data_IF_637684926977
#
_entry.id   IF_637684926977
#
_cell.length_a   1.000
_cell.length_b   1.000
_cell.length_c   1.000
_cell.angle_alpha   90.00
_cell.angle_beta   90.00
_cell.angle_gamma   90.00
#
_symmetry.space_group_name_H-M   'P 1'
#
loop_
_entity.id
_entity.type
_entity.pdbx_description
1 polymer ?
#
# COMPACT_ATOMS: atom_id res chain seq x y z
N UNK A 1 -15.05 16.99 14.98
CA UNK A 1 -14.19 16.61 14.86
C UNK A 1 -13.56 16.21 13.98
N UNK A 2 -14.49 15.18 13.09
CA UNK A 2 -14.52 14.71 11.98
C UNK A 2 -14.65 15.10 11.01
N UNK A 3 -14.98 16.21 10.77
CA UNK A 3 -14.78 17.53 10.05
C UNK A 3 -13.75 18.33 9.97
N UNK A 4 -13.43 18.29 10.90
CA UNK A 4 -11.20 19.19 11.00
C UNK A 4 -10.63 18.30 10.65
N UNK A 5 -11.17 16.68 10.55
CA UNK A 5 -9.89 16.13 10.47
C UNK A 5 -10.03 15.35 9.01
N UNK A 6 -11.21 15.19 8.27
CA UNK A 6 -11.40 15.19 6.74
C UNK A 6 -10.86 16.42 6.43
N UNK A 7 -10.91 17.45 6.62
CA UNK A 7 -10.30 18.36 6.68
C UNK A 7 -8.78 19.39 6.51
N UNK A 8 -8.25 18.31 7.53
CA UNK A 8 -6.63 18.44 7.44
C UNK A 8 -6.25 17.13 6.91
N UNK A 9 -6.76 15.62 6.27
CA UNK A 9 -6.32 14.68 5.24
C UNK A 9 -7.12 15.84 3.84
N UNK A 10 -7.67 16.40 3.60
CA UNK A 10 -7.68 17.35 2.82
C UNK A 10 -6.90 18.43 2.62
N UNK A 11 -6.31 18.78 3.48
CA UNK A 11 -5.25 19.96 3.62
C UNK A 11 -3.95 19.31 3.40
N UNK A 12 -3.56 17.57 3.64
CA UNK A 12 -2.49 17.14 3.43
C UNK A 12 -2.19 16.64 2.23
N UNK A 13 -3.36 16.21 1.31
CA UNK A 13 -3.75 16.22 0.03
C UNK A 13 -3.29 17.45 -0.97
N UNK A 14 -4.12 18.53 -0.55
CA UNK A 14 -4.17 19.76 -0.97
C UNK A 14 -2.92 20.35 -0.95
N UNK A 15 -1.88 20.11 0.36
CA UNK A 15 -0.55 20.17 0.28
C UNK A 15 0.80 19.68 -0.35
N UNK A 16 0.14 18.41 -0.59
CA UNK A 16 1.06 17.67 -1.53
C UNK A 16 1.15 17.80 -3.18
N UNK A 17 -0.63 17.79 -3.42
CA UNK A 17 -1.39 18.56 -4.89
C UNK A 17 -0.68 19.82 -5.17
N UNK A 18 -0.28 20.56 -4.17
CA UNK A 18 0.11 21.95 -3.83
C UNK A 18 1.34 21.92 -4.20
N UNK A 19 2.03 21.35 -3.76
CA UNK A 19 3.51 21.59 -3.71
C UNK A 19 3.94 20.86 -4.92
N UNK A 20 3.49 19.82 -6.05
CA UNK A 20 3.21 19.50 -7.09
C UNK A 20 2.54 20.70 -7.90
N UNK A 21 1.95 21.59 -7.64
CA UNK A 21 1.05 22.12 -8.48
C UNK A 21 1.97 23.30 -8.80
N UNK A 22 2.52 23.75 -7.58
CA UNK A 22 4.11 25.17 -6.93
C UNK A 22 5.47 25.12 -8.20
N UNK A 23 5.94 23.77 -8.06
CA UNK A 23 6.76 23.08 -9.04
C UNK A 23 6.44 23.27 -10.30
N UNK A 24 5.06 22.76 -10.80
CA UNK A 24 4.93 23.21 -12.28
C UNK A 24 4.63 24.44 -12.46
N UNK A 25 3.82 25.46 -11.95
CA UNK A 25 3.49 26.79 -11.87
C UNK A 25 4.34 27.80 -11.87
N UNK A 26 5.64 27.22 -11.27
CA UNK A 26 6.90 27.92 -11.59
C UNK A 26 7.80 28.63 -12.81
N UNK A 27 7.70 27.17 -13.28
CA UNK A 27 7.56 27.06 -14.83
C UNK A 27 6.89 27.33 -16.06
N UNK A 28 5.79 28.09 -15.59
CA UNK A 28 5.00 28.41 -16.66
C UNK A 28 4.52 30.04 -17.24
N UNK A 29 4.57 30.29 -18.42
CA UNK A 29 4.37 31.33 -19.00
C UNK A 29 2.70 31.92 -18.03
N UNK A 30 3.09 32.94 -18.22
CA UNK A 30 1.73 34.25 -17.45
C UNK A 30 0.56 33.90 -17.48
N UNK A 31 0.23 33.72 -18.93
CA UNK A 31 -1.30 33.41 -19.76
C UNK A 31 -1.62 31.73 -18.98
N UNK A 32 -1.04 30.98 -18.83
CA UNK A 32 -1.16 29.28 -18.22
C UNK A 32 -0.80 29.71 -17.25
N UNK A 33 -0.94 30.37 -16.03
CA UNK A 33 -0.45 30.57 -15.09
C UNK A 33 -1.90 30.83 -14.75
N UNK A 34 -2.48 31.58 -14.84
CA UNK A 34 -4.22 31.74 -14.48
C UNK A 34 -5.00 31.17 -14.86
N UNK A 35 -4.94 30.31 -16.51
CA UNK A 35 -6.04 29.33 -16.62
C UNK A 35 -5.78 28.13 -16.15
N UNK A 36 -4.25 28.06 -15.51
CA UNK A 36 -4.13 26.94 -14.20
C UNK A 36 -4.81 26.69 -13.16
N UNK A 37 -4.84 28.00 -12.70
CA UNK A 37 -5.26 28.82 -11.40
C UNK A 37 -7.11 28.33 -11.66
N UNK A 38 -7.57 28.70 -12.76
CA UNK A 38 -8.87 28.42 -13.07
C UNK A 38 -9.50 26.55 -12.90
N UNK A 39 -7.91 26.08 -13.65
CA UNK A 39 -8.49 24.55 -13.84
C UNK A 39 -8.22 24.03 -12.18
N UNK A 40 -7.14 24.46 -11.04
CA UNK A 40 -7.22 24.04 -9.91
C UNK A 40 -8.43 24.16 -9.04
N UNK A 41 -9.01 25.54 -9.74
CA UNK A 41 -10.40 25.64 -9.08
C UNK A 41 -11.42 24.49 -9.35
N UNK A 42 -11.03 24.14 -10.38
CA UNK A 42 -12.61 23.08 -11.27
C UNK A 42 -11.59 21.58 -10.96
N UNK A 43 -10.41 21.19 -10.79
CA UNK A 43 -10.11 20.01 -9.96
C UNK A 43 -10.35 19.79 -8.89
N UNK A 44 -10.39 20.78 -8.07
CA UNK A 44 -10.74 20.96 -6.48
C UNK A 44 -12.32 20.15 -6.11
N UNK A 45 -13.36 20.45 -7.67
CA UNK A 45 -14.74 20.49 -7.46
C UNK A 45 -15.20 19.71 -8.54
N UNK A 46 -14.27 19.07 -9.33
CA UNK A 46 -14.80 17.72 -10.19
C UNK A 46 -13.93 17.20 -11.75
N UNK A 47 -12.91 17.82 -12.11
CA UNK A 47 -12.38 17.70 -13.27
C UNK A 47 -11.32 16.39 -12.86
N UNK A 48 -11.53 15.08 -12.96
CA UNK A 48 -10.72 14.21 -13.18
C UNK A 48 -8.91 14.17 -13.96
N UNK A 49 -9.69 14.94 -15.15
CA UNK A 49 -8.65 14.28 -16.26
C UNK A 49 -7.82 15.24 -16.15
N UNK A 50 -7.95 16.55 -15.35
CA UNK A 50 -6.69 17.80 -15.17
C UNK A 50 -5.93 17.17 -14.24
N UNK A 51 -6.14 16.53 -13.08
CA UNK A 51 -4.99 15.84 -12.00
C UNK A 51 -4.59 14.55 -12.24
N UNK A 52 -5.08 13.72 -13.57
CA UNK A 52 -4.53 12.71 -14.08
C UNK A 52 -3.34 13.20 -15.08
N UNK A 53 -3.57 14.49 -15.98
CA UNK A 53 -2.80 14.80 -16.63
C UNK A 53 -1.61 15.60 -15.94
N UNK A 54 -1.66 16.14 -14.73
CA UNK A 54 -0.97 16.74 -13.91
C UNK A 54 0.22 15.77 -13.16
N UNK A 55 -0.40 14.60 -12.44
CA UNK A 55 0.15 13.67 -12.15
C UNK A 55 1.12 13.46 -13.23
N UNK A 56 0.91 13.00 -14.85
CA UNK A 56 1.35 12.35 -15.31
C UNK A 56 2.57 13.07 -15.93
N UNK A 57 2.24 14.52 -15.92
CA UNK A 57 3.77 15.24 -15.88
C UNK A 57 4.63 15.47 -14.85
N UNK A 58 4.25 15.39 -13.41
CA UNK A 58 4.89 15.24 -12.56
C UNK A 58 6.28 13.92 -12.76
N UNK A 59 4.88 13.00 -12.86
CA UNK A 59 6.06 11.36 -13.11
C UNK A 59 7.43 11.58 -14.22
N UNK A 60 6.64 11.74 -14.99
CA UNK A 60 7.47 11.94 -16.41
C UNK A 60 8.54 12.55 -16.18
N UNK A 61 9.15 14.05 -15.48
CA UNK A 61 9.85 14.73 -14.79
C UNK A 61 10.99 14.14 -14.17
N UNK A 62 10.11 14.06 -12.83
CA UNK A 62 10.92 13.46 -11.37
C UNK A 62 10.88 12.05 -11.11
N UNK A 63 10.85 11.15 -11.90
CA UNK A 63 10.52 9.82 -11.51
C UNK A 63 12.05 9.20 -10.99
N UNK A 64 13.13 10.19 -11.90
CA UNK A 64 14.56 9.73 -11.62
C UNK A 64 15.09 10.02 -10.45
N UNK A 65 14.42 11.16 -9.75
CA UNK A 65 14.95 11.55 -8.79
C UNK A 65 13.92 10.92 -7.11
N UNK A 66 12.90 10.76 -7.70
CA UNK A 66 11.99 9.79 -7.05
C UNK A 66 12.73 8.17 -6.49
N UNK A 67 13.51 7.81 -7.40
CA UNK A 67 14.07 6.81 -7.44
C UNK A 67 15.40 6.33 -6.93
N UNK A 68 15.84 7.72 -6.81
CA UNK A 68 17.60 8.26 -6.43
C UNK A 68 17.25 8.52 -5.08
N UNK A 69 17.64 7.75 -3.54
CA UNK A 69 17.63 8.32 -2.16
C UNK A 69 19.17 8.12 -1.78
N UNK A 70 19.43 9.34 -1.56
CA UNK A 70 20.71 9.93 -1.29
C UNK A 70 21.80 9.52 -2.00
N UNK A 71 22.54 8.58 -1.65
CA UNK A 71 24.37 8.72 -1.98
C UNK A 71 24.30 7.49 -2.85
N UNK A 72 22.83 7.32 -4.35
CA UNK A 72 23.18 6.65 -5.22
C UNK A 72 22.43 5.11 -5.03
N UNK A 73 21.71 5.32 -3.57
CA UNK A 73 20.70 4.31 -3.99
C UNK A 73 19.30 4.16 -4.53
N UNK A 74 18.66 3.14 -4.52
CA UNK A 74 17.15 3.07 -5.09
C UNK A 74 16.65 2.86 -3.93
N UNK A 75 15.14 3.34 -3.97
CA UNK A 75 14.26 2.91 -3.06
C UNK A 75 13.99 1.36 -3.71
N UNK A 76 13.09 0.84 -2.71
CA UNK A 76 12.74 -0.82 -2.64
C UNK A 76 11.28 -0.78 -3.72
N UNK A 77 10.58 0.26 -3.90
CA UNK A 77 9.08 0.31 -3.93
C UNK A 77 8.00 1.79 -4.54
N UNK A 78 7.77 1.96 -5.29
CA UNK A 78 7.34 2.58 -6.06
C UNK A 78 6.07 2.72 -6.02
N UNK A 79 5.05 4.12 -5.55
CA UNK A 79 3.70 4.41 -5.30
C UNK A 79 3.16 4.55 -6.05
N UNK A 80 2.19 4.17 -6.89
CA UNK A 80 1.14 4.79 -7.60
C UNK A 80 1.46 5.64 -9.02
N UNK A 81 2.85 5.33 -9.10
CA UNK A 81 3.84 6.08 -10.27
C UNK A 81 3.08 5.39 -12.14
N UNK A 82 2.39 4.87 -12.17
CA UNK A 82 2.18 4.70 -13.57
C UNK A 82 0.67 4.99 -13.61
N UNK A 83 -0.08 5.22 -12.71
CA UNK A 83 -2.01 5.37 -12.48
C UNK A 83 -2.47 6.56 -13.92
N UNK A 84 -1.53 7.55 -13.65
CA UNK A 84 -1.91 8.89 -15.00
C UNK A 84 -1.66 8.21 -16.41
N UNK A 85 -0.85 7.34 -16.29
CA UNK A 85 -0.42 7.16 -17.84
C UNK A 85 -1.29 5.77 -18.87
N UNK A 86 -1.29 6.28 -20.04
CA UNK A 86 -1.88 5.31 -20.83
C UNK A 86 -1.78 3.93 -20.74
N UNK A 87 -2.42 2.68 -21.02
CA UNK A 87 -1.19 1.19 -20.86
C UNK A 87 -0.24 1.27 -21.53
N UNK A 88 0.05 1.60 -22.71
CA UNK A 88 1.13 1.90 -23.69
C UNK A 88 2.52 2.55 -22.77
N UNK A 89 2.13 3.45 -22.20
CA UNK A 89 3.22 4.67 -21.73
C UNK A 89 3.39 4.08 -20.16
N UNK A 90 2.31 3.45 -19.70
CA UNK A 90 2.85 2.73 -18.44
C UNK A 90 3.84 2.02 -18.37
N UNK A 91 3.68 0.82 -19.98
CA UNK A 91 4.48 -0.51 -19.32
C UNK A 91 5.81 0.42 -20.24
N UNK A 92 5.69 1.24 -20.99
CA UNK A 92 7.43 2.22 -21.92
C UNK A 92 8.13 2.29 -20.31
N UNK A 93 7.35 3.40 -19.51
CA UNK A 93 8.06 3.83 -18.58
C UNK A 93 8.48 3.39 -17.22
N UNK A 94 7.66 1.95 -16.95
CA UNK A 94 8.07 1.01 -16.28
C UNK A 94 9.16 0.05 -16.71
N UNK A 95 9.39 -0.07 -18.04
CA UNK A 95 10.66 -0.16 -18.47
C UNK A 95 12.20 0.56 -18.24
N UNK A 96 11.50 1.84 -18.26
CA UNK A 96 12.83 2.83 -18.60
C UNK A 96 12.69 2.97 -16.88
N UNK A 97 12.34 3.05 -16.01
CA UNK A 97 12.79 2.71 -14.62
C UNK A 97 13.09 1.83 -14.14
N UNK A 98 12.82 0.69 -14.45
CA UNK A 98 13.94 -0.32 -14.29
C UNK A 98 15.11 -0.85 -14.82
N UNK A 99 15.33 -0.13 -16.08
CA UNK A 99 16.40 -0.16 -16.72
C UNK A 99 17.21 1.10 -16.08
N UNK A 100 17.01 2.20 -15.75
CA UNK A 100 17.63 3.27 -15.04
C UNK A 100 18.30 2.43 -13.93
N UNK A 101 17.43 1.71 -13.07
CA UNK A 101 17.69 1.41 -11.56
C UNK A 101 18.90 0.45 -11.84
N UNK A 102 18.94 -0.40 -12.83
CA UNK A 102 19.83 -1.34 -13.37
C UNK A 102 21.21 -1.12 -13.68
N UNK A 103 21.24 -0.23 -14.24
CA UNK A 103 22.35 0.83 -14.67
C UNK A 103 22.96 2.16 -14.16
N UNK A 104 22.24 2.18 -13.36
CA UNK A 104 22.47 3.76 -12.84
C UNK A 104 22.77 3.67 -11.30
N UNK A 105 21.92 2.57 -10.24
CA UNK A 105 22.20 2.35 -9.37
C UNK A 105 23.39 1.66 -8.64
N UNK A 106 23.97 1.94 -7.48
CA UNK A 106 24.45 1.24 -6.89
C UNK A 106 24.61 -0.18 -6.89
N UNK A 107 23.27 -0.69 -6.26
CA UNK A 107 23.06 -2.54 -5.83
C UNK A 107 22.44 -2.82 -7.76
N UNK A 108 21.73 -2.17 -7.91
CA UNK A 108 21.00 -2.75 -9.52
C UNK A 108 20.00 -3.28 -9.12
N UNK A 109 19.61 -3.28 -8.13
CA UNK A 109 17.93 -3.97 -7.41
C UNK A 109 16.75 -3.88 -7.98
N UNK A 110 16.36 -4.10 -8.69
CA UNK A 110 14.64 -3.64 -9.05
C UNK A 110 13.97 -3.24 -8.65
N UNK A 111 12.93 -2.42 -8.64
CA UNK A 111 11.74 -1.62 -7.96
C UNK A 111 10.84 -2.41 -8.16
N UNK A 112 9.51 -2.52 -7.23
CA UNK A 112 8.49 -3.25 -7.05
C UNK A 112 7.84 -1.85 -7.50
N UNK A 113 6.66 -1.36 -8.38
CA UNK A 113 5.95 -0.66 -8.64
C UNK A 113 4.23 -1.01 -8.01
N UNK A 114 3.89 -0.31 -7.05
CA UNK A 114 2.28 -0.84 -6.93
C UNK A 114 1.38 -0.01 -6.98
N UNK A 115 0.05 -0.73 -7.07
CA UNK A 115 -1.68 0.05 -7.30
C UNK A 115 -2.39 -0.46 -6.32
N UNK A 116 -3.29 0.43 -6.74
CA UNK A 116 -4.85 -0.08 -5.92
C UNK A 116 -5.39 -1.07 -6.69
N UNK A 117 -6.03 -2.31 -6.70
CA UNK A 117 -6.86 -3.27 -7.67
C UNK A 117 -7.63 -3.56 -7.09
N UNK A 118 -8.61 -2.89 -6.11
CA UNK A 118 -9.61 -3.20 -5.54
C UNK A 118 -10.70 -3.88 -6.38
N UNK A 119 -10.90 -3.15 -7.36
CA UNK A 119 -12.03 -4.13 -8.20
C UNK A 119 -11.74 -3.29 -9.79
N UNK A 120 -10.72 -3.17 -10.23
CA UNK A 120 -9.79 -3.13 -11.20
C UNK A 120 -8.33 -2.57 -10.87
N UNK A 121 -7.20 -2.39 -12.01
CA UNK A 121 -6.44 -1.68 -11.61
C UNK A 121 -6.91 -0.20 -11.63
N UNK A 122 -6.47 0.96 -10.40
CA UNK A 122 -7.20 2.15 -10.51
C UNK A 122 -5.83 3.03 -11.34
N UNK A 123 -5.70 2.82 -12.57
CA UNK A 123 -4.94 2.82 -13.91
C UNK A 123 -5.96 3.84 -14.91
N UNK A 124 -5.67 5.01 -15.33
CA UNK A 124 -6.12 4.93 -16.76
C UNK A 124 -6.45 4.31 -17.80
N UNK A 125 -7.41 3.92 -18.33
CA UNK A 125 -8.16 3.00 -19.27
C UNK A 125 -7.63 1.22 -18.65
N UNK A 126 -7.59 1.10 -17.59
CA UNK A 126 -8.05 -0.28 -17.19
C UNK A 126 -9.78 -0.22 -16.84
N UNK A 127 -9.99 -1.85 -16.82
CA UNK A 127 -11.59 -2.13 -16.54
C UNK A 127 -12.15 -1.72 -15.04
N UNK A 128 -12.81 -1.24 -14.82
CA UNK A 128 -14.16 -1.26 -13.61
C UNK A 128 -14.72 -1.82 -13.48
N UNK A 129 -14.50 -2.82 -12.38
CA UNK A 129 -15.37 -3.98 -12.06
C UNK A 129 -15.98 -3.29 -10.83
N UNK A 130 -17.48 -4.25 -10.89
CA UNK A 130 -18.10 -3.73 -9.28
C UNK A 130 -17.51 -3.65 -8.41
N UNK A 131 -18.05 -2.67 -7.35
CA UNK A 131 -16.87 -2.85 -5.99
C UNK A 131 -17.28 -4.25 -5.07
N UNK A 132 -16.03 -4.54 -4.61
CA UNK A 132 -15.89 -5.71 -3.84
C UNK A 132 -16.98 -6.24 -2.94
N UNK A 133 -17.60 -5.18 -2.75
CA UNK A 133 -18.49 -6.02 -1.85
C UNK A 133 -20.54 -6.17 -2.72
N UNK A 134 -20.01 -5.62 -3.55
CA UNK A 134 -21.07 -6.11 -4.90
C UNK A 134 -20.34 -7.43 -5.66
N UNK A 135 -19.03 -7.77 -5.48
CA UNK A 135 -18.57 -9.01 -6.33
C UNK A 135 -18.93 -10.09 -5.56
N UNK A 136 -18.87 -9.78 -3.94
CA UNK A 136 -19.17 -10.75 -3.01
C UNK A 136 -20.64 -10.67 -2.59
N UNK A 137 -21.47 -9.92 -2.95
CA UNK A 137 -23.02 -10.74 -3.52
C UNK A 137 -23.61 -11.83 -4.44
N UNK A 138 -22.61 -11.62 -5.22
CA UNK A 138 -22.85 -12.70 -5.86
C UNK A 138 -22.36 -14.44 -5.69
N UNK A 139 -21.77 -14.51 -4.26
CA UNK A 139 -21.77 -15.79 -3.48
C UNK A 139 -20.92 -16.44 -4.72
N UNK A 140 -20.74 -16.18 -5.59
CA UNK A 140 -19.39 -16.91 -7.12
C UNK A 140 -17.96 -16.64 -6.36
N UNK A 141 -17.33 -17.55 -5.94
CA UNK A 141 -15.99 -17.70 -5.56
C UNK A 141 -15.30 -17.61 -7.56
N UNK A 142 -15.40 -18.77 -7.92
CA UNK A 142 -14.95 -18.64 -9.86
C UNK A 142 -15.09 -17.56 -10.33
N UNK A 143 -16.75 -16.92 -10.37
CA UNK A 143 -16.07 -15.89 -11.09
C UNK A 143 -15.75 -14.68 -10.58
N UNK A 144 -15.26 -14.24 -9.30
CA UNK A 144 -14.24 -13.51 -8.21
C UNK A 144 -12.90 -13.92 -8.70
N UNK A 145 -12.35 -15.83 -9.30
CA UNK A 145 -11.20 -15.50 -9.69
C UNK A 145 -11.02 -15.04 -11.22
N UNK A 146 -12.15 -15.11 -12.03
CA UNK A 146 -12.02 -14.58 -13.36
C UNK A 146 -11.70 -13.14 -13.49
N UNK A 147 -12.42 -12.70 -12.57
CA UNK A 147 -12.39 -10.93 -12.34
C UNK A 147 -11.24 -10.40 -11.89
N UNK A 148 -10.52 -11.36 -10.84
CA UNK A 148 -9.57 -11.52 -10.06
C UNK A 148 -8.45 -11.30 -11.56
N UNK A 149 -8.43 -12.72 -12.22
CA UNK A 149 -7.25 -12.71 -13.52
C UNK A 149 -7.16 -11.62 -14.17
N UNK A 150 -8.59 -11.29 -15.08
CA UNK A 150 -8.61 -9.89 -15.83
C UNK A 150 -7.96 -8.37 -15.20
N UNK A 151 -8.19 -8.25 -13.73
CA UNK A 151 -7.56 -7.37 -13.27
C UNK A 151 -5.84 -7.57 -12.76
N UNK A 152 -5.07 -8.80 -12.87
CA UNK A 152 -3.86 -9.48 -12.91
C UNK A 152 -3.48 -9.12 -14.24
N UNK A 153 -3.96 -9.43 -15.53
CA UNK A 153 -3.41 -8.77 -16.56
C UNK A 153 -3.35 -7.64 -17.28
N UNK A 154 -4.34 -6.48 -17.03
CA UNK A 154 -4.41 -5.43 -17.20
C UNK A 154 -3.23 -5.09 -16.40
N UNK A 155 -3.22 -5.38 -14.78
CA UNK A 155 -1.99 -4.89 -13.78
C UNK A 155 -0.61 -4.87 -14.79
N UNK A 156 -0.16 -6.35 -14.67
CA UNK A 156 1.16 -6.90 -15.07
C UNK A 156 1.15 -5.98 -16.34
N UNK A 157 0.50 -5.97 -17.43
CA UNK A 157 0.76 -5.37 -19.34
C UNK A 157 0.69 -4.46 -18.86
N UNK A 158 0.86 -3.14 -17.59
CA UNK A 158 1.36 -1.90 -17.32
C UNK A 158 2.63 -1.58 -16.80
N UNK A 159 3.27 -2.75 -16.35
CA UNK A 159 4.33 -2.97 -15.38
C UNK A 159 4.34 -2.24 -13.80
N UNK A 160 2.90 -2.80 -13.85
CA UNK A 160 2.92 -3.02 -11.88
C UNK A 160 2.74 -4.38 -11.47
N UNK A 161 3.55 -4.41 -10.15
CA UNK A 161 4.16 -5.37 -9.66
C UNK A 161 3.48 -6.12 -8.65
N UNK A 162 2.61 -4.97 -7.79
CA UNK A 162 2.22 -5.52 -6.54
C UNK A 162 0.41 -4.53 -6.74
N UNK A 163 -0.37 -5.01 -6.48
CA UNK A 163 -1.41 -4.82 -5.79
C UNK A 163 -1.46 -4.86 -4.16
N UNK A 164 -2.15 -3.49 -3.95
CA UNK A 164 -2.39 -2.97 -2.36
C UNK A 164 -4.18 -3.50 -1.94
N UNK A 165 -3.97 -5.33 -2.56
CA UNK A 165 -5.20 -5.58 -2.06
C UNK A 165 -5.66 -7.26 -1.98
N UNK A 166 -6.24 -7.66 -1.77
CA UNK A 166 -7.82 -7.28 -1.42
C UNK A 166 -8.15 -6.61 0.12
N UNK A 167 -9.13 -6.27 0.17
CA UNK A 167 -9.47 -5.31 1.38
C UNK A 167 -10.15 -6.74 2.03
N UNK A 168 -9.69 -7.36 2.64
CA UNK A 168 -9.98 -8.36 3.43
C UNK A 168 -10.70 -8.01 5.24
N UNK A 169 -10.97 -6.98 5.27
CA UNK A 169 -11.93 -6.52 6.47
C UNK A 169 -13.06 -6.95 6.51
N UNK A 170 -13.36 -7.31 7.83
CA UNK A 170 -14.51 -7.53 8.63
C UNK A 170 -15.19 -6.38 8.56
N UNK A 171 -16.55 -6.11 8.23
CA UNK A 171 -17.64 -5.21 7.72
C UNK A 171 -18.73 -5.07 8.87
N UNK A 172 -18.26 -5.37 10.15
CA UNK A 172 -19.42 -5.42 11.58
C UNK A 172 -20.31 -4.06 12.18
N UNK A 173 -18.98 -2.62 11.77
CA UNK A 173 -19.53 -1.13 11.88
C UNK A 173 -19.79 -1.15 10.59
N UNK A 174 -20.77 -0.29 10.53
CA UNK A 174 -21.41 0.31 9.25
C UNK A 174 -21.56 1.48 8.97
N UNK A 175 -20.89 2.21 9.86
CA UNK A 175 -20.44 3.28 10.31
C UNK A 175 -18.91 3.72 9.03
N UNK A 176 -18.17 2.95 9.11
CA UNK A 176 -16.63 2.80 8.78
C UNK A 176 -17.35 3.03 7.02
N UNK A 177 -16.51 4.49 6.31
CA UNK A 177 -16.38 5.29 4.91
C UNK A 177 -15.86 3.89 4.02
N UNK A 178 -15.53 2.95 4.23
CA UNK A 178 -14.74 1.81 3.35
C UNK A 178 -15.50 0.76 3.52
N UNK A 179 -17.04 0.74 3.33
CA UNK A 179 -17.42 -0.70 4.17
C UNK A 179 -17.35 -1.47 2.29
N UNK A 180 -17.69 -1.12 1.43
CA UNK A 180 -17.53 -0.94 0.08
C UNK A 180 -16.40 -1.74 -0.40
N UNK A 181 -15.45 -1.59 -0.17
CA UNK A 181 -13.98 -1.94 -0.25
C UNK A 181 -13.70 -3.85 0.32
N UNK A 182 -14.50 -3.99 1.15
CA UNK A 182 -14.75 -5.19 1.61
C UNK A 182 -15.51 -6.24 0.98
N UNK A 183 -15.94 -7.68 1.90
CA UNK A 183 -16.56 -9.00 0.84
C UNK A 183 -17.39 -9.12 2.37
N UNK A 184 -17.46 -8.31 3.27
CA UNK A 184 -18.95 -8.25 3.81
C UNK A 184 -18.69 -7.99 5.50
N UNK A 185 -19.50 -8.89 5.99
CA UNK A 185 -19.25 -9.15 7.41
C UNK A 185 -19.18 -10.76 8.04
N UNK A 186 -18.93 -11.64 7.55
CA UNK A 186 -18.79 -12.70 7.35
C UNK A 186 -17.74 -13.20 7.00
N UNK A 187 -17.14 -13.95 8.01
CA UNK A 187 -15.35 -14.40 7.86
C UNK A 187 -15.29 -15.49 6.61
N UNK A 188 -16.42 -16.60 6.50
CA UNK A 188 -15.96 -17.67 5.71
C UNK A 188 -16.50 -16.52 4.39
N UNK A 189 -17.12 -16.14 3.69
CA UNK A 189 -17.42 -15.51 2.88
C UNK A 189 -16.44 -14.62 2.48
N UNK A 190 -15.57 -13.68 3.09
CA UNK A 190 -14.69 -12.94 2.91
C UNK A 190 -13.43 -14.15 2.91
N UNK A 191 -13.03 -15.10 3.65
CA UNK A 191 -12.09 -15.84 3.53
C UNK A 191 -12.06 -16.51 1.99
N UNK A 192 -13.13 -17.17 1.71
CA UNK A 192 -13.26 -17.49 0.07
C UNK A 192 -13.17 -16.93 -1.42
N UNK A 193 -13.95 -15.35 -0.79
CA UNK A 193 -13.49 -14.47 -2.37
C UNK A 193 -12.25 -13.98 -2.16
N UNK A 194 -11.35 -13.88 -0.56
CA UNK A 194 -10.00 -13.44 -0.76
C UNK A 194 -9.19 -14.36 -1.42
N UNK A 195 -8.98 -15.62 -1.08
CA UNK A 195 -8.71 -16.72 -1.60
C UNK A 195 -8.41 -16.35 -3.31
N UNK A 196 -9.79 -16.59 -4.17
CA UNK A 196 -10.21 -16.63 -5.41
C UNK A 196 -9.50 -15.21 -5.97
N UNK A 197 -9.73 -14.27 -5.40
CA UNK A 197 -8.36 -12.79 -5.43
C UNK A 197 -7.29 -13.20 -5.48
N UNK A 198 -7.04 -13.69 -5.17
CA UNK A 198 -5.53 -13.52 -4.81
C UNK A 198 -4.91 -15.00 -5.43
N UNK A 199 -5.30 -15.92 -5.68
CA UNK A 199 -5.12 -16.97 -6.94
C UNK A 199 -5.15 -16.24 -8.27
N UNK A 200 -6.21 -15.36 -8.97
CA UNK A 200 -6.64 -14.84 -9.78
C UNK A 200 -5.11 -13.97 -10.27
N UNK A 201 -4.79 -12.84 -8.88
CA UNK A 201 -3.73 -11.93 -9.42
C UNK A 201 -2.50 -12.70 -9.30
N UNK A 202 -2.31 -13.37 -8.81
CA UNK A 202 -0.66 -14.21 -8.25
C UNK A 202 -0.67 -14.76 -9.07
N UNK A 203 -1.20 -15.52 -10.29
CA UNK A 203 -1.55 -16.37 -11.55
C UNK A 203 -1.42 -15.58 -12.39
N UNK A 204 -1.30 -14.30 -12.85
CA UNK A 204 -0.47 -13.22 -13.44
C UNK A 204 0.72 -12.53 -12.86
N UNK A 205 1.52 -12.78 -12.21
CA UNK A 205 2.74 -13.02 -12.11
C UNK A 205 2.04 -10.83 -11.10
N UNK A 206 1.19 -10.85 -10.19
CA UNK A 206 1.00 -9.58 -9.47
C UNK A 206 1.05 -9.86 -7.78
N UNK A 207 1.75 -9.68 -7.44
CA UNK A 207 1.58 -9.70 -5.86
C UNK A 207 0.52 -9.07 -5.33
N UNK A 208 -0.53 -9.43 -4.07
CA UNK A 208 -1.60 -9.18 -3.69
C UNK A 208 -0.83 -9.12 -2.15
N UNK A 209 -1.62 -7.63 -2.10
CA UNK A 209 -1.39 -7.39 -0.50
C UNK A 209 -2.90 -7.42 0.24
N UNK A 210 -3.15 -8.52 0.80
CA UNK A 210 -4.25 -8.50 1.75
C UNK A 210 -4.17 -7.73 2.80
N UNK A 211 -4.91 -6.41 3.47
CA UNK A 211 -5.42 -5.29 4.31
C UNK A 211 -6.83 -4.72 4.93
N UNK A 212 -6.38 -4.80 5.77
CA UNK A 212 -5.30 -4.09 6.77
C UNK A 212 -5.90 -4.97 8.16
N UNK A 213 -4.07 -5.50 8.37
CA UNK A 213 -3.87 -6.82 9.18
C UNK A 213 -3.83 -5.67 10.57
N UNK A 214 -4.74 -5.63 11.51
CA UNK A 214 -5.95 -6.26 11.78
C UNK A 214 -7.10 -5.66 12.25
N UNK A 215 -8.55 -6.12 12.11
CA UNK A 215 -9.54 -4.79 12.38
C UNK A 215 -9.62 -3.54 12.37
N UNK A 216 -8.93 -3.14 10.87
CA UNK A 216 -8.94 -1.84 10.38
C UNK A 216 -10.50 -0.65 11.06
N UNK A 217 -11.48 -1.48 10.19
CA UNK A 217 -12.57 -0.92 10.10
C UNK A 217 -13.89 -0.66 11.37
N UNK A 218 -13.31 -1.16 12.94
CA UNK A 218 -14.14 -1.63 13.24
C UNK A 218 -13.46 -1.01 15.26
N UNK A 219 -13.02 0.34 14.81
CA UNK A 219 -12.32 1.09 16.09
C UNK A 219 -13.70 1.48 16.13
N UNK A 220 -13.47 2.75 17.30
CA UNK A 220 -14.26 3.43 17.97
C UNK A 220 -14.81 4.39 17.20
N UNK A 221 -15.99 4.11 17.16
CA UNK A 221 -17.11 4.44 16.32
C UNK A 221 -17.15 3.86 15.03
N UNK A 222 -16.77 3.12 14.33
CA UNK A 222 -16.17 2.89 12.75
C UNK A 222 -15.07 3.96 11.85
N UNK A 223 -14.57 4.70 13.15
CA UNK A 223 -13.35 5.79 12.38
C UNK A 223 -11.97 4.84 12.00
N UNK A 224 -11.48 4.82 11.19
CA UNK A 224 -10.22 4.53 10.19
C UNK A 224 -9.16 4.48 11.86
N UNK A 225 -7.92 4.04 11.47
CA UNK A 225 -7.28 4.01 12.70
C UNK A 225 -7.15 4.42 14.31
N UNK A 226 -8.14 4.17 14.54
CA UNK A 226 -8.88 4.41 16.05
C UNK A 226 -8.53 2.49 16.49
N UNK A 227 -8.39 3.27 17.94
CA UNK A 227 -8.16 1.89 19.04
C UNK A 227 -9.38 0.72 18.90
N UNK A 228 -8.55 -0.21 19.08
CA UNK A 228 -9.89 -1.60 19.20
C UNK A 228 -9.62 -2.48 20.22
N UNK A 229 -10.50 -2.62 21.40
CA UNK A 229 -10.56 -3.35 22.67
C UNK A 229 -10.89 -4.97 22.06
N UNK A 230 -10.89 -5.66 21.54
CA UNK A 230 -10.90 -7.55 21.79
C UNK A 230 -10.25 -8.43 21.81
N UNK A 231 -10.90 -9.12 22.99
CA UNK A 231 -10.15 -10.16 23.09
C UNK A 231 -9.20 -11.27 22.10
N UNK A 232 -8.19 -11.89 22.07
CA UNK A 232 -7.72 -12.87 21.13
C UNK A 232 -8.26 -13.37 20.54
N UNK A 233 -9.75 -14.40 21.49
CA UNK A 233 -10.57 -15.02 21.35
C UNK A 233 -11.14 -14.68 19.73
N UNK A 234 -12.34 -13.10 20.21
CA UNK A 234 -12.76 -12.58 19.03
C UNK A 234 -11.90 -11.95 17.84
N UNK A 235 -9.95 -11.79 17.99
CA UNK A 235 -9.55 -11.50 16.88
C UNK A 235 -9.20 -13.07 16.54
N UNK A 236 -9.13 -14.36 16.90
CA UNK A 236 -8.93 -15.56 16.12
C UNK A 236 -10.14 -16.09 15.51
N UNK A 237 -11.81 -15.62 16.37
CA UNK A 237 -12.54 -16.43 15.49
C UNK A 237 -13.32 -15.22 14.73
N UNK A 238 -13.38 -14.16 14.34
CA UNK A 238 -13.99 -13.21 13.64
C UNK A 238 -12.68 -12.85 12.79
N UNK A 239 -11.77 -11.92 12.88
CA UNK A 239 -11.05 -11.01 12.58
C UNK A 239 -9.53 -11.92 11.77
N UNK A 240 -9.21 -13.11 12.25
CA UNK A 240 -8.22 -13.55 11.92
C UNK A 240 -8.35 -14.60 10.17
N UNK A 241 -9.73 -15.49 10.23
CA UNK A 241 -9.90 -16.27 9.05
C UNK A 241 -9.47 -15.80 7.93
N UNK A 242 -10.02 -14.68 7.70
CA UNK A 242 -9.96 -14.30 6.30
C UNK A 242 -8.41 -14.06 5.89
N UNK A 243 -7.19 -13.61 6.65
CA UNK A 243 -5.75 -13.15 6.66
C UNK A 243 -5.37 -14.32 6.61
N UNK A 244 -5.72 -15.56 7.48
CA UNK A 244 -4.91 -17.02 7.90
C UNK A 244 -5.22 -17.95 6.54
N UNK A 245 -6.42 -17.25 5.69
CA UNK A 245 -7.31 -18.26 4.67
C UNK A 245 -6.16 -17.49 3.07
N UNK A 246 -5.96 -16.09 3.00
CA UNK A 246 -5.05 -15.69 2.24
C UNK A 246 -3.58 -15.88 2.33
N UNK A 247 -3.06 -16.74 3.53
CA UNK A 247 -1.40 -16.85 3.52
C UNK A 247 -1.58 -18.59 3.66
N UNK A 248 -2.57 -19.75 4.32
CA UNK A 248 -2.17 -20.46 4.59
C UNK A 248 -2.58 -20.84 2.78
N UNK A 249 -3.84 -21.03 2.61
CA UNK A 249 -4.44 -21.26 1.54
C UNK A 249 -4.24 -20.69 0.07
N UNK A 250 -4.04 -19.39 -0.40
CA UNK A 250 -3.89 -19.16 -1.25
C UNK A 250 -2.11 -18.21 -1.75
N UNK A 251 -1.55 -18.69 -0.59
CA UNK A 251 -0.11 -18.08 -0.62
C UNK A 251 0.32 -16.70 -0.97
N UNK A 252 -0.60 -16.11 -0.11
CA UNK A 252 -0.51 -14.27 -0.33
C UNK A 252 0.96 -14.13 0.11
N UNK A 253 1.90 -13.19 -0.95
CA UNK A 253 3.13 -12.83 -0.45
C UNK A 253 3.58 -11.45 0.13
N UNK A 254 2.26 -10.80 -0.21
CA UNK A 254 2.58 -9.49 0.76
C UNK A 254 1.52 -9.29 1.86
N UNK A 255 1.75 -8.11 2.54
CA UNK A 255 0.35 -8.35 3.59
C UNK A 255 0.63 -6.79 4.28
N UNK A 256 -0.56 -5.88 4.61
CA UNK A 256 -0.69 -4.30 5.22
C UNK A 256 -0.72 -4.39 6.55
N UNK A 257 -0.29 -3.92 7.37
CA UNK A 257 -0.35 -4.04 8.56
C UNK A 257 -1.27 -2.47 8.77
N UNK A 258 -2.14 -2.84 9.53
CA UNK A 258 -3.39 -1.62 9.95
C UNK A 258 -2.98 -0.74 10.27
N UNK A 259 -3.94 0.35 10.40
CA UNK A 259 -3.12 1.98 11.00
C UNK A 259 -4.07 1.87 12.45
N UNK A 260 -4.89 1.34 12.94
CA UNK A 260 -5.19 1.29 14.63
C UNK A 260 -4.43 0.03 14.95
N UNK A 261 -4.44 0.45 16.76
CA UNK A 261 -3.98 -0.12 17.74
C UNK A 261 -4.93 -1.64 18.55
N UNK A 262 -4.79 -2.72 18.97
CA UNK A 262 -5.10 -3.26 19.43
C UNK A 262 -4.45 -3.10 21.09
N UNK A 263 -5.49 -2.83 22.23
CA UNK A 263 -5.10 -2.83 23.27
C UNK A 263 -3.77 -1.80 23.62
N UNK A 264 -3.90 -0.73 22.71
CA UNK A 264 -2.60 0.20 23.13
C UNK A 264 -1.84 -0.30 21.84
N UNK A 265 -1.55 -1.37 21.63
CA UNK A 265 -0.31 -1.69 20.89
C UNK A 265 -0.70 -1.59 19.30
N UNK A 266 0.54 -0.77 18.72
CA UNK A 266 -0.55 -0.24 17.10
C UNK A 266 -0.26 -1.38 16.64
N UNK A 267 -0.67 -1.93 15.71
CA UNK A 267 -0.71 -2.82 14.17
C UNK A 267 0.88 -2.92 13.75
N UNK A 268 1.76 -1.92 13.90
CA UNK A 268 2.59 -1.40 12.79
C UNK A 268 3.66 -1.92 13.02
N UNK A 269 3.32 -1.56 14.91
CA UNK A 269 4.80 -2.54 15.28
C UNK A 269 4.31 -3.67 16.61
N UNK A 270 3.29 -4.05 16.30
CA UNK A 270 2.82 -5.13 17.38
C UNK A 270 3.42 -6.40 17.36
N UNK A 271 4.48 -6.83 17.78
CA UNK A 271 5.39 -8.15 17.59
C UNK A 271 4.68 -8.96 17.86
N UNK A 272 3.51 -9.47 18.80
CA UNK A 272 2.62 -11.06 18.80
C UNK A 272 1.95 -10.67 17.29
N UNK A 273 1.46 -9.74 17.25
CA UNK A 273 0.76 -10.05 15.57
C UNK A 273 1.58 -10.33 14.33
N UNK A 274 2.40 -9.71 14.21
CA UNK A 274 3.45 -9.84 12.83
C UNK A 274 4.49 -10.67 13.08
N UNK A 275 4.72 -11.19 14.23
CA UNK A 275 6.16 -12.43 14.12
C UNK A 275 5.25 -13.86 14.94
N UNK A 276 4.69 -13.61 16.04
CA UNK A 276 4.09 -14.91 16.89
C UNK A 276 3.01 -15.51 15.65
N UNK A 277 1.84 -14.55 15.64
CA UNK A 277 0.64 -15.67 14.91
C UNK A 277 1.26 -15.47 13.72
N UNK A 278 1.34 -14.03 12.74
CA UNK A 278 1.80 -14.42 11.34
C UNK A 278 2.95 -14.86 10.85
N UNK A 279 4.04 -14.91 11.62
CA UNK A 279 5.14 -16.09 11.01
C UNK A 279 5.27 -17.07 11.96
N UNK A 280 5.16 -17.19 13.03
CA UNK A 280 5.01 -18.26 13.78
C UNK A 280 3.92 -19.15 13.20
N UNK A 281 2.77 -18.43 13.72
CA UNK A 281 1.58 -19.70 13.83
C UNK A 281 1.20 -20.42 12.42
N UNK A 282 1.16 -19.09 11.37
CA UNK A 282 0.34 -19.04 10.04
C UNK A 282 1.91 -19.40 8.91
N UNK A 283 2.90 -19.43 9.28
CA UNK A 283 4.25 -19.59 7.99
C UNK A 283 4.50 -18.39 7.02
N UNK A 284 3.90 -17.55 7.68
CA UNK A 284 4.16 -16.21 5.84
C UNK A 284 5.45 -16.29 5.88
N UNK A 285 5.72 -16.25 4.42
CA UNK A 285 6.90 -16.32 4.35
C UNK A 285 7.46 -14.71 3.02
N UNK A 286 6.11 -14.40 3.18
CA UNK A 286 6.57 -13.11 2.54
C UNK A 286 6.34 -11.62 3.39
N UNK A 287 6.12 -10.74 2.65
CA UNK A 287 6.77 -9.45 3.55
C UNK A 287 5.55 -8.46 3.91
N UNK A 288 5.86 -7.93 4.71
CA UNK A 288 5.03 -6.85 5.59
C UNK A 288 5.48 -5.52 4.91
N UNK A 289 4.16 -4.60 4.86
CA UNK A 289 4.14 -3.34 3.86
C UNK A 289 3.20 -2.42 5.07
N UNK A 290 3.64 -1.14 5.65
CA UNK A 290 3.11 -0.55 6.48
C UNK A 290 1.56 0.08 5.42
N UNK A 291 0.70 0.52 6.20
CA UNK A 291 -0.40 1.55 5.17
C UNK A 291 0.49 2.89 5.52
N UNK A 292 -0.20 3.56 4.41
CA UNK A 292 0.58 4.95 4.12
C UNK A 292 0.65 6.04 5.69
N UNK A 293 2.22 6.06 5.42
CA UNK A 293 2.22 6.99 7.03
C UNK A 293 2.07 6.19 8.26
N UNK A 294 2.05 5.18 8.28
CA UNK A 294 1.41 4.39 9.71
C UNK A 294 2.72 4.30 10.84
N UNK A 295 3.84 4.11 9.82
CA UNK A 295 5.32 4.30 10.75
C UNK A 295 5.68 4.97 11.38
N UNK A 296 5.27 6.68 11.01
CA UNK A 296 5.21 7.90 11.03
C UNK A 296 4.12 8.70 12.05
N UNK A 297 3.07 7.27 12.39
CA UNK A 297 1.70 7.43 13.74
C UNK A 297 2.60 6.88 14.69
N UNK A 298 3.21 6.23 14.56
CA UNK A 298 3.74 5.78 16.23
C UNK A 298 4.16 6.67 16.82
N UNK A 299 5.13 7.73 16.14
CA UNK A 299 5.81 8.84 16.66
C UNK A 299 4.52 9.98 16.87
N UNK A 300 4.06 10.18 15.59
CA UNK A 300 2.78 11.46 16.00
C UNK A 300 1.14 11.56 16.14
N UNK A 301 0.88 10.19 16.04
CA UNK A 301 -0.53 9.98 16.51
C UNK A 301 -0.98 8.93 17.42
N UNK A 302 0.17 7.54 17.78
CA UNK A 302 -0.56 6.76 18.85
C UNK A 302 0.75 6.83 19.85
N UNK A 303 1.87 8.08 19.78
CA UNK A 303 2.69 8.44 20.96
C UNK A 303 3.23 7.21 21.35
N UNK A 304 3.80 6.07 20.90
CA UNK A 304 4.68 5.18 21.56
C UNK A 304 6.12 4.86 21.11
N UNK A 305 6.39 6.08 20.27
CA UNK A 305 7.83 6.28 19.87
C UNK A 305 7.92 7.71 20.33
N UNK A 306 9.56 8.16 20.86
CA UNK A 306 9.64 9.39 21.14
C UNK A 306 9.99 10.44 20.24
N UNK A 307 10.47 9.50 18.72
CA UNK A 307 11.27 10.00 17.66
C UNK A 307 11.06 9.04 16.20
N UNK A 308 11.44 9.57 15.16
CA UNK A 308 11.45 8.82 13.87
C UNK A 308 11.92 7.74 13.69
N UNK A 309 13.61 7.52 14.38
CA UNK A 309 14.08 6.74 14.73
C UNK A 309 13.64 5.18 15.14
N UNK A 310 13.18 5.97 16.41
CA UNK A 310 12.63 5.01 17.47
C UNK A 310 11.15 4.24 16.77
N UNK A 311 10.65 4.77 16.06
CA UNK A 311 8.87 4.28 15.43
C UNK A 311 10.01 3.53 14.61
N UNK A 312 10.60 3.49 13.76
CA UNK A 312 11.61 3.05 12.34
C UNK A 312 12.12 1.65 13.31
N UNK A 313 12.67 1.87 14.73
CA UNK A 313 13.09 0.60 15.47
C UNK A 313 11.99 -0.72 15.55
N UNK A 314 10.82 0.45 16.08
CA UNK A 314 9.91 -0.41 16.84
C UNK A 314 9.31 -1.04 15.68
N UNK A 315 8.93 -0.68 14.82
CA UNK A 315 8.44 -1.38 13.59
C UNK A 315 9.17 -2.82 12.74
N UNK A 316 10.68 -2.08 12.60
CA UNK A 316 11.03 -2.98 11.91
C UNK A 316 11.49 -4.30 12.77
N UNK A 317 11.80 -4.53 14.35
CA UNK A 317 11.98 -5.10 14.94
C UNK A 317 10.72 -6.44 15.36
N UNK A 318 9.59 -5.35 15.36
CA UNK A 318 8.08 -6.00 15.29
C UNK A 318 7.94 -7.11 14.01
N UNK A 319 8.82 -7.16 12.59
CA UNK A 319 8.69 -7.55 11.60
C UNK A 319 7.76 -6.71 10.16
N UNK A 320 7.28 -5.70 10.69
CA UNK A 320 7.18 -4.80 9.38
C UNK A 320 8.08 -4.28 8.24
N UNK A 321 8.35 -4.82 7.40
CA UNK A 321 9.64 -4.90 6.48
C UNK A 321 10.02 -3.54 5.59
N UNK A 322 8.64 -3.04 5.11
CA UNK A 322 8.89 -2.04 4.47
C UNK A 322 7.38 -0.82 4.74
N UNK A 323 8.53 -0.07 4.72
CA UNK A 323 7.30 1.74 4.69
C UNK A 323 6.79 2.43 3.83
N UNK A 324 5.55 2.49 3.50
CA UNK A 324 4.93 3.27 2.33
C UNK A 324 4.49 4.70 3.10
N UNK A 325 4.17 5.40 2.01
CA UNK A 325 4.74 5.55 0.31
C UNK A 325 5.72 6.15 0.44
N UNK A 326 6.32 6.79 1.77
CA UNK A 326 8.19 7.84 1.89
C UNK A 326 8.73 6.72 2.64
N UNK A 327 9.76 6.77 3.25
CA UNK A 327 11.05 6.55 4.33
C UNK A 327 10.98 6.98 5.35
N UNK A 328 9.73 8.13 5.46
CA UNK A 328 9.70 9.05 6.39
C UNK A 328 10.34 8.74 7.73
N UNK A 329 10.45 7.42 8.26
CA UNK A 329 11.30 6.91 9.31
C UNK A 329 12.09 6.12 9.00
N UNK A 330 11.96 5.15 7.94
CA UNK A 330 12.53 3.41 7.70
C UNK A 330 14.41 4.76 7.24
N UNK A 331 14.32 6.29 6.35
CA UNK A 331 15.32 6.96 6.51
C UNK A 331 16.52 6.69 7.51
N UNK A 332 16.07 6.24 9.05
CA UNK A 332 16.59 6.42 9.89
C UNK A 332 17.44 5.19 10.35
N UNK A 333 17.51 4.04 9.81
CA UNK A 333 17.78 3.01 9.94
C UNK A 333 18.91 2.70 9.76
N UNK A 334 19.70 3.25 9.12
CA UNK A 334 21.49 3.14 8.54
C UNK A 334 22.05 3.57 9.47
N UNK A 335 21.61 4.67 10.21
CA UNK A 335 22.13 5.20 11.37
C UNK A 335 21.79 4.69 12.82
N UNK A 336 20.99 4.25 12.74
CA UNK A 336 20.49 3.08 14.11
C UNK A 336 21.18 1.60 13.96
N UNK A 337 21.43 1.33 12.66
CA UNK A 337 22.40 0.13 12.65
C UNK A 337 24.11 0.89 13.03
N UNK A 338 24.62 1.73 12.38
CA UNK A 338 25.98 2.29 12.92
C UNK A 338 26.51 2.57 14.25
N UNK A 339 24.77 3.03 14.93
CA UNK A 339 25.22 3.44 16.33
C UNK A 339 25.82 2.04 16.88
N UNK A 340 24.72 0.78 16.57
CA UNK A 340 24.80 -0.43 16.96
C UNK A 340 23.63 -0.40 18.24
N UNK A 341 22.08 0.58 17.62
CA UNK A 341 21.71 0.67 18.26
C UNK A 341 19.46 -0.21 17.75
N UNK A 342 20.29 -0.83 16.58
CA UNK A 342 19.66 -2.02 15.90
C UNK A 342 20.72 -2.70 15.13
N UNK A 343 20.12 -3.79 15.56
CA UNK A 343 21.02 -5.17 15.22
C UNK A 343 20.85 -5.40 13.25
N UNK A 344 21.99 -5.42 12.41
CA UNK A 344 21.87 -5.74 11.16
C UNK A 344 21.09 -7.07 10.75
N UNK A 345 21.03 -8.00 11.28
CA UNK A 345 20.84 -8.93 11.50
C UNK A 345 18.75 -8.65 10.76
N UNK A 346 17.90 -7.72 11.69
CA UNK A 346 16.42 -7.37 11.79
C UNK A 346 16.86 -6.75 10.33
N UNK A 347 17.37 -6.21 9.88
CA UNK A 347 17.08 -5.65 8.46
C UNK A 347 17.75 -6.35 7.57
N UNK A 348 18.29 -7.57 7.97
CA UNK A 348 18.78 -8.37 6.77
C UNK A 348 17.47 -9.12 6.67
N UNK A 349 16.82 -9.94 7.43
CA UNK A 349 15.80 -10.54 7.59
C UNK A 349 14.59 -9.61 6.87
N UNK A 350 14.21 -8.49 7.17
CA UNK A 350 13.16 -8.03 6.18
C UNK A 350 13.78 -7.76 4.89
N UNK A 351 15.23 -7.33 4.59
CA UNK A 351 15.82 -7.48 2.84
C UNK A 351 15.53 -9.15 2.04
N UNK A 352 15.63 -9.75 3.32
CA UNK A 352 15.86 -10.91 2.66
C UNK A 352 14.48 -11.75 1.81
N UNK A 353 13.05 -11.42 2.72
CA UNK A 353 11.26 -11.12 3.05
C UNK A 353 11.38 -10.67 0.89
N UNK A 354 11.86 -9.34 1.03
CA UNK A 354 11.33 -8.79 -0.04
C UNK A 354 12.16 -9.06 -1.68
N UNK A 355 13.36 -9.61 -1.00
CA UNK A 355 13.88 -10.20 -2.35
C UNK A 355 13.70 -11.36 -2.84
N UNK A 356 12.90 -12.42 -1.93
CA UNK A 356 12.26 -13.49 -2.07
C UNK A 356 11.15 -13.23 -3.43
N UNK A 357 10.72 -12.04 -2.83
CA UNK A 357 9.02 -11.72 -3.77
C UNK A 357 9.75 -11.06 -4.94
N UNK A 358 10.96 -10.53 -5.03
CA UNK A 358 11.51 -9.52 -6.15
C UNK A 358 11.56 -11.08 -7.13
N UNK A 359 12.40 -11.62 -6.11
CA UNK A 359 12.60 -13.38 -7.49
C UNK A 359 11.61 -14.07 -7.89
N UNK A 360 10.51 -14.06 -7.29
CA UNK A 360 9.30 -14.66 -7.76
C UNK A 360 8.75 -13.80 -8.57
N UNK A 361 8.52 -12.91 -8.81
CA UNK A 361 7.82 -12.05 -9.73
C UNK A 361 8.97 -11.82 -10.68
N UNK A 362 10.31 -12.39 -10.98
CA UNK A 362 10.88 -12.71 -12.06
C UNK A 362 11.73 -11.56 -12.65
N UNK A 363 12.20 -10.35 -11.52
CA UNK A 363 12.92 -8.92 -11.59
C UNK A 363 14.05 -8.99 -12.17
N UNK A 364 14.92 -10.20 -11.61
CA UNK A 364 16.29 -10.62 -11.61
C UNK A 364 16.72 -11.18 -13.34
N UNK A 365 15.44 -11.83 -13.68
CA UNK A 365 15.52 -12.52 -14.96
C UNK A 365 15.99 -12.10 -16.57
#
# INVERSE_FOLDING_TARGET
DVYKRQVGQLKARMLHVWKMFSELFEELPEDQKKRLGEIFLGAVFGERDILESLSANYWRKHWREAILEGEGYAVGELSCALRSFSPRESAELANEMQRFVLEKTRLKIPVIIHDECLHGCMAKGCTSFPQSIALASTWDPDLMREVATAIGKETRARGIHQALSPTINIARDPRCGRTEETYGEDPYLASVMAISFIEGLQGQKVVTTPKHFVANFVGDGGRDSYEIHFSERALREVYFPAFKASIEKAGALSLMAAYNSIDGVPCSCNRWLLNDVLRGEWGFKGYVVSDYGSVLHLYTKHKVAATKAEAAKKALESGLDMELPESDCFEEILGLVREGKLSEKVVDEAVRRILRVKFWLGLFD
#
